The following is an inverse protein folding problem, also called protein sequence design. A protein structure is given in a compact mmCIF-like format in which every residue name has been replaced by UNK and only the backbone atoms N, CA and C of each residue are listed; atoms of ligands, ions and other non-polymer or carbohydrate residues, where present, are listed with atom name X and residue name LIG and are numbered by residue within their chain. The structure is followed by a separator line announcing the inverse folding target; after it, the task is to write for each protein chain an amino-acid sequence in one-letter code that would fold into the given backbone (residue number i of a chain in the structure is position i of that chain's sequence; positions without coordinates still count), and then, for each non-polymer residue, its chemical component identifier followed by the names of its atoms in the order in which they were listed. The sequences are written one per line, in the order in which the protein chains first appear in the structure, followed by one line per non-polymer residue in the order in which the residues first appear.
data_IF_363109276780
#
_entry.id   IF_363109276780
#
_cell.length_a   1.000
_cell.length_b   1.000
_cell.length_c   1.000
_cell.angle_alpha   90.00
_cell.angle_beta   90.00
_cell.angle_gamma   90.00
#
_symmetry.space_group_name_H-M   'P 1'
#
loop_
_entity.id
_entity.type
_entity.pdbx_description
1 polymer ?
#
# COMPACT_ATOMS: atom_id res chain seq x y z
N UNK A 1 7.57 15.55 -18.47
CA UNK A 1 7.05 13.93 -18.13
C UNK A 1 7.08 13.97 -16.65
N UNK A 2 5.74 13.74 -15.97
CA UNK A 2 6.02 13.42 -14.49
C UNK A 2 6.78 12.44 -13.93
N UNK A 3 7.90 12.70 -13.55
CA UNK A 3 8.49 10.89 -13.40
C UNK A 3 7.99 10.29 -11.69
N UNK A 4 7.05 10.04 -11.62
CA UNK A 4 6.30 8.96 -10.59
C UNK A 4 7.05 7.62 -10.62
N UNK A 5 7.48 7.51 -9.24
CA UNK A 5 7.97 6.14 -8.91
C UNK A 5 7.48 5.55 -7.39
N UNK A 6 7.51 4.53 -7.61
CA UNK A 6 7.18 3.64 -6.33
C UNK A 6 8.50 2.60 -6.37
N UNK A 7 9.78 2.61 -5.11
CA UNK A 7 10.42 1.77 -5.34
C UNK A 7 9.95 1.17 -4.01
N UNK A 8 10.69 -0.35 -4.06
CA UNK A 8 10.63 -1.08 -2.98
C UNK A 8 11.64 -1.90 -3.24
N UNK A 9 12.56 -2.03 -1.53
CA UNK A 9 13.75 -2.61 -1.36
C UNK A 9 13.31 -3.30 -0.08
N UNK A 10 13.73 -4.37 0.17
CA UNK A 10 14.36 -4.79 1.45
C UNK A 10 15.46 -4.22 1.78
N UNK A 11 15.82 -3.31 2.73
CA UNK A 11 16.89 -3.31 3.20
C UNK A 11 17.52 -4.69 3.94
N UNK A 12 18.61 -5.20 3.31
CA UNK A 12 19.34 -6.85 3.86
C UNK A 12 19.82 -6.20 5.18
N UNK A 13 19.55 -6.85 6.43
CA UNK A 13 20.40 -7.32 7.60
C UNK A 13 20.51 -8.99 7.09
N UNK A 14 19.70 -9.83 6.43
CA UNK A 14 19.46 -11.02 6.48
C UNK A 14 19.15 -12.16 5.26
N UNK A 15 19.48 -11.36 3.92
CA UNK A 15 19.08 -11.95 2.67
C UNK A 15 18.17 -12.39 1.77
N UNK A 16 18.48 -12.89 1.04
CA UNK A 16 16.49 -13.16 -0.05
C UNK A 16 15.71 -13.58 0.85
N UNK A 17 14.30 -13.32 0.66
CA UNK A 17 13.29 -13.51 1.67
C UNK A 17 13.07 -15.05 2.03
N UNK A 18 13.48 -15.77 0.92
CA UNK A 18 13.54 -17.07 1.84
C UNK A 18 14.30 -17.52 2.96
N UNK A 19 15.31 -17.03 3.31
CA UNK A 19 16.12 -17.02 4.52
C UNK A 19 15.44 -16.20 5.81
N UNK A 20 14.88 -15.20 5.36
CA UNK A 20 14.14 -14.78 6.66
C UNK A 20 12.58 -15.83 7.02
N UNK A 21 12.29 -16.18 5.72
CA UNK A 21 11.31 -17.42 5.68
C UNK A 21 11.55 -18.54 6.67
N UNK A 22 13.08 -19.41 5.84
CA UNK A 22 13.33 -20.36 6.89
C UNK A 22 13.58 -19.66 8.33
N UNK A 23 14.27 -19.17 8.47
CA UNK A 23 14.30 -18.49 9.76
C UNK A 23 13.11 -18.24 10.66
N UNK A 24 11.73 -17.88 10.43
CA UNK A 24 10.84 -17.69 10.94
C UNK A 24 10.22 -18.86 11.26
N UNK A 25 10.21 -19.45 10.43
CA UNK A 25 9.50 -20.96 10.44
C UNK A 25 10.17 -21.69 11.28
N UNK A 26 11.31 -22.21 11.51
CA UNK A 26 12.00 -22.53 12.51
C UNK A 26 11.88 -21.93 14.06
N UNK A 27 12.15 -21.03 14.11
CA UNK A 27 12.23 -20.14 15.46
C UNK A 27 10.35 -19.93 16.03
N UNK A 28 9.64 -20.04 14.76
CA UNK A 28 8.19 -20.04 15.50
C UNK A 28 7.72 -21.76 16.04
N UNK A 29 7.97 -22.55 14.55
CA UNK A 29 7.21 -23.55 15.55
C UNK A 29 8.24 -24.17 16.65
N UNK A 30 9.54 -23.79 17.36
CA UNK A 30 9.74 -24.05 18.06
C UNK A 30 9.23 -23.53 19.34
N UNK A 31 9.25 -22.26 19.62
CA UNK A 31 7.93 -21.28 20.11
C UNK A 31 6.28 -21.69 20.05
N UNK A 32 6.17 -22.67 19.73
CA UNK A 32 5.00 -22.76 19.16
C UNK A 32 3.69 -21.70 18.47
N UNK A 33 4.48 -20.69 18.29
CA UNK A 33 3.77 -19.67 17.85
C UNK A 33 2.58 -20.08 16.73
N UNK A 34 1.52 -19.10 16.14
CA UNK A 34 0.85 -19.66 15.36
C UNK A 34 1.08 -19.04 13.56
N UNK A 35 0.69 -19.62 12.32
CA UNK A 35 1.07 -19.95 11.09
C UNK A 35 0.69 -18.12 11.05
N UNK A 36 0.05 -17.57 11.32
CA UNK A 36 -0.01 -15.93 11.16
C UNK A 36 0.81 -15.53 11.84
N UNK A 37 1.63 -14.92 12.79
CA UNK A 37 2.68 -14.70 13.37
C UNK A 37 4.03 -15.19 12.96
N UNK A 38 3.97 -16.13 12.41
CA UNK A 38 5.05 -16.92 11.17
C UNK A 38 5.45 -16.09 10.44
N UNK A 39 4.26 -15.89 9.59
CA UNK A 39 4.11 -15.31 8.39
C UNK A 39 4.30 -13.58 8.51
N UNK A 40 3.68 -12.80 9.49
CA UNK A 40 4.06 -11.62 9.58
C UNK A 40 5.55 -11.18 10.13
N UNK A 41 6.37 -12.24 10.68
CA UNK A 41 7.94 -12.12 10.88
C UNK A 41 8.20 -12.21 9.71
N UNK A 42 7.88 -12.64 8.72
CA UNK A 42 8.58 -12.72 7.46
C UNK A 42 8.27 -11.18 6.73
N UNK A 43 6.60 -11.11 6.91
CA UNK A 43 6.49 -9.78 5.66
C UNK A 43 6.35 -8.21 6.58
N UNK A 44 7.27 -8.24 8.09
CA UNK A 44 7.54 -6.90 8.31
C UNK A 44 9.25 -6.90 7.67
N UNK A 45 9.01 -5.05 8.26
CA UNK A 45 10.45 -4.56 7.95
C UNK A 45 10.88 -4.60 6.29
N UNK A 46 9.89 -4.03 5.60
CA UNK A 46 10.17 -3.60 4.38
C UNK A 46 10.72 -1.93 3.76
N UNK A 47 11.39 -2.05 3.05
CA UNK A 47 11.60 -0.13 3.23
C UNK A 47 10.96 0.20 1.72
N UNK A 48 10.07 0.87 1.57
CA UNK A 48 9.48 1.49 0.76
C UNK A 48 9.30 3.05 0.00
N UNK A 49 9.82 3.93 -0.29
CA UNK A 49 10.27 4.89 -1.34
C UNK A 49 8.89 5.03 -2.38
N UNK A 50 7.88 6.31 -2.11
CA UNK A 50 7.27 6.84 -3.27
C UNK A 50 8.07 8.06 -3.21
N UNK A 51 8.08 8.38 -4.80
CA UNK A 51 8.59 9.49 -5.03
C UNK A 51 7.78 9.83 -6.42
N UNK A 52 7.75 11.08 -6.64
CA UNK A 52 7.23 12.58 -7.23
C UNK A 52 7.63 13.50 -7.91
N UNK A 53 8.28 13.56 -9.36
CA UNK A 53 9.47 14.41 -9.77
C UNK A 53 10.90 14.63 -8.72
N UNK A 54 11.54 13.30 -8.59
CA UNK A 54 12.26 12.99 -7.81
C UNK A 54 12.14 13.46 -6.26
N UNK A 55 11.08 13.90 -5.78
CA UNK A 55 10.89 14.44 -4.14
C UNK A 55 10.22 12.94 -3.88
N UNK A 56 10.64 12.72 -2.51
CA UNK A 56 10.15 11.87 -2.01
C UNK A 56 8.96 12.25 -0.69
N UNK A 57 7.82 11.43 -1.32
CA UNK A 57 6.45 11.57 -0.46
C UNK A 57 5.79 10.67 0.26
N UNK A 58 6.78 9.48 0.18
CA UNK A 58 6.29 8.93 1.31
C UNK A 58 7.83 7.76 1.22
N UNK A 59 8.67 7.60 2.44
CA UNK A 59 9.88 6.74 2.62
C UNK A 59 9.73 6.23 4.20
N UNK A 60 9.59 4.86 4.48
CA UNK A 60 8.98 4.13 5.74
C UNK A 60 9.73 2.55 5.50
N UNK A 61 9.59 1.99 6.43
CA UNK A 61 10.17 1.08 6.47
C UNK A 61 8.38 0.31 6.90
N UNK A 62 7.67 -0.68 6.22
CA UNK A 62 6.51 -1.43 6.29
C UNK A 62 6.29 -2.20 6.58
N UNK A 63 4.95 -2.76 7.39
CA UNK A 63 4.69 -4.37 7.18
C UNK A 63 4.31 -4.43 5.76
N UNK A 64 4.71 -5.67 4.56
CA UNK A 64 4.76 -5.87 3.12
C UNK A 64 3.37 -5.92 3.10
N UNK A 65 2.57 -6.82 4.11
CA UNK A 65 1.15 -7.32 3.71
C UNK A 65 0.00 -6.41 3.86
N UNK A 66 0.01 -4.97 5.08
CA UNK A 66 -0.71 -4.03 4.94
C UNK A 66 -0.38 -3.29 3.60
N UNK A 67 0.99 -3.06 3.40
CA UNK A 67 1.27 -1.62 2.32
C UNK A 67 1.00 -2.43 1.25
N UNK A 68 0.66 -3.61 0.84
CA UNK A 68 0.09 -4.39 -0.37
C UNK A 68 -1.65 -3.80 -0.35
N UNK A 69 -2.11 -4.22 0.36
CA UNK A 69 -3.81 -4.11 0.88
C UNK A 69 -3.87 -2.36 0.54
N UNK A 70 -2.73 -1.40 1.26
CA UNK A 70 -3.44 -0.12 1.05
C UNK A 70 -2.76 -0.28 -0.08
N UNK A 71 -2.04 -0.18 -1.33
CA UNK A 71 -1.79 0.11 -1.97
C UNK A 71 -2.89 -0.41 -3.34
N UNK A 72 -3.37 -1.49 -2.95
CA UNK A 72 -4.49 -1.77 -4.02
C UNK A 72 -5.65 -1.30 -3.74
N UNK A 73 -6.12 -0.61 -2.51
CA UNK A 73 -7.09 -0.22 -2.51
C UNK A 73 -7.13 1.41 -3.00
N UNK A 74 -5.77 2.35 -2.91
CA UNK A 74 -5.51 3.03 -3.71
C UNK A 74 -5.93 2.77 -5.04
N UNK A 75 -5.40 2.00 -5.59
CA UNK A 75 -5.86 2.03 -6.93
C UNK A 75 -7.19 1.54 -7.25
N UNK A 76 -7.79 0.64 -6.70
CA UNK A 76 -9.33 0.46 -6.63
C UNK A 76 -9.80 1.83 -7.01
N UNK A 77 -9.37 2.54 -5.96
CA UNK A 77 -9.99 3.85 -5.54
C UNK A 77 -9.83 4.96 -6.51
N UNK A 78 -8.50 4.95 -7.11
CA UNK A 78 -8.06 5.51 -8.45
C UNK A 78 -8.79 5.48 -10.07
N UNK A 79 -8.96 4.26 -9.92
CA UNK A 79 -10.15 3.47 -11.06
C UNK A 79 -11.37 4.17 -10.90
N UNK A 80 -12.37 3.58 -9.68
CA UNK A 80 -13.61 3.41 -9.45
C UNK A 80 -14.19 4.66 -9.10
N UNK A 81 -13.61 6.13 -8.40
CA UNK A 81 -13.68 6.99 -7.64
C UNK A 81 -14.45 6.70 -6.21
N UNK A 82 -14.70 5.19 -6.25
CA UNK A 82 -15.17 4.66 -5.19
C UNK A 82 -13.93 4.26 -3.93
N UNK A 83 -14.65 4.53 -2.80
CA UNK A 83 -13.95 3.09 -1.41
C UNK A 83 -13.66 1.82 -1.76
N UNK A 84 -12.90 0.80 -1.99
CA UNK A 84 -13.26 -0.45 -2.16
C UNK A 84 -13.22 -1.21 -0.95
N UNK A 85 -14.62 -1.64 -0.72
CA UNK A 85 -15.22 -2.25 0.40
C UNK A 85 -14.57 -3.64 1.00
N UNK A 86 -14.64 -4.38 -0.20
CA UNK A 86 -13.86 -5.72 -0.59
C UNK A 86 -12.22 -5.79 -0.21
N UNK A 87 -11.50 -4.89 0.02
CA UNK A 87 -10.17 -4.50 0.13
C UNK A 87 -9.99 -4.74 1.30
N UNK A 88 -9.15 -4.97 2.15
CA UNK A 88 -8.55 -5.26 3.86
C UNK A 88 -8.27 -3.45 3.77
N UNK A 89 -8.19 -3.01 4.43
CA UNK A 89 -8.07 -1.63 4.88
C UNK A 89 -7.11 -1.79 6.17
N UNK A 90 -5.85 -0.76 6.71
CA UNK A 90 -5.10 -0.50 7.35
C UNK A 90 -5.06 1.29 7.85
N UNK A 91 -6.13 1.51 7.21
CA UNK A 91 -6.33 3.33 7.28
C UNK A 91 -7.86 3.54 7.40
N UNK A 92 -8.02 4.46 7.24
CA UNK A 92 -9.84 5.28 6.89
C UNK A 92 -10.04 6.42 5.89
N UNK A 93 -11.68 5.91 5.61
CA UNK A 93 -11.74 6.27 4.37
C UNK A 93 -12.80 7.25 4.69
N UNK A 94 -12.89 8.66 3.98
CA UNK A 94 -13.93 9.72 4.28
C UNK A 94 -15.09 9.55 3.06
N UNK A 95 -15.96 10.09 3.72
CA UNK A 95 -17.54 10.62 1.99
C UNK A 95 -16.64 12.16 2.08
N UNK A 96 -16.46 12.49 2.85
CA UNK A 96 -16.20 14.15 3.03
C UNK A 96 -15.84 14.66 3.92
N UNK A 97 -15.34 16.01 4.27
CA UNK A 97 -14.03 16.25 5.44
C UNK A 97 -14.99 16.80 6.40
N UNK A 98 -16.84 17.04 6.49
CA UNK A 98 -17.03 16.95 7.87
C UNK A 98 -17.64 15.35 8.28
N UNK A 99 -16.69 14.12 7.83
CA UNK A 99 -16.69 12.69 8.79
C UNK A 99 -15.17 12.84 9.32
N UNK A 100 -14.18 13.96 9.19
CA UNK A 100 -12.97 13.96 10.00
C UNK A 100 -13.43 13.98 11.53
N UNK A 101 -12.98 12.98 12.57
CA UNK A 101 -12.85 13.32 14.23
C UNK A 101 -12.36 15.13 13.91
N UNK A 102 -12.89 15.70 15.01
CA UNK A 102 -12.64 17.14 15.24
C UNK A 102 -10.46 17.16 15.64
N UNK A 103 -10.18 15.72 16.26
CA UNK A 103 -8.69 15.48 16.92
C UNK A 103 -7.65 15.43 15.85
N UNK A 104 -8.08 15.35 14.38
CA UNK A 104 -7.66 15.65 12.81
C UNK A 104 -7.13 17.07 12.35
N UNK A 105 -8.12 18.32 13.40
CA UNK A 105 -8.10 19.49 12.88
C UNK A 105 -6.65 19.71 12.54
N UNK A 106 -5.39 19.56 13.18
CA UNK A 106 -4.05 20.03 12.63
C UNK A 106 -3.44 19.45 11.31
N UNK A 107 -4.04 18.18 11.31
CA UNK A 107 -4.06 17.50 9.84
C UNK A 107 -4.80 18.22 8.42
N UNK A 108 -6.04 18.55 9.10
CA UNK A 108 -7.18 19.13 8.11
C UNK A 108 -6.36 20.74 7.87
N UNK A 109 -5.72 21.51 8.79
CA UNK A 109 -5.05 22.49 8.17
C UNK A 109 -3.81 22.45 7.56
N UNK A 110 -2.93 21.72 7.75
CA UNK A 110 -2.01 21.38 6.88
C UNK A 110 -2.44 20.54 5.58
N UNK A 111 -3.49 20.39 5.09
CA UNK A 111 -4.19 19.32 4.14
C UNK A 111 -4.27 20.84 3.36
N UNK A 112 -5.65 22.30 4.15
CA UNK A 112 -5.76 22.90 3.21
C UNK A 112 -4.65 23.91 2.88
N UNK A 113 -3.89 24.00 3.56
CA UNK A 113 -2.29 24.88 3.21
C UNK A 113 -1.53 24.00 2.04
N UNK A 114 -1.89 22.84 2.32
CA UNK A 114 -1.29 22.24 1.02
C UNK A 114 -1.72 22.15 -0.71
N UNK A 115 -2.77 21.91 -0.19
CA UNK A 115 -3.87 21.42 -1.40
C UNK A 115 -4.43 23.12 -1.89
N UNK A 116 -4.59 24.10 -1.27
CA UNK A 116 -5.06 25.32 -1.63
C UNK A 116 -6.11 25.59 -1.97
N UNK A 117 -6.50 26.06 -3.21
CA UNK A 117 -8.14 26.48 -3.81
C UNK A 117 -8.28 24.68 -4.56
N UNK A 118 -7.90 23.87 -4.64
CA UNK A 118 -8.02 22.51 -4.76
C UNK A 118 -8.57 21.89 -3.08
N UNK A 119 -8.31 22.15 -2.30
CA UNK A 119 -8.71 21.52 -0.77
C UNK A 119 -10.38 21.20 -1.09
N UNK A 120 -11.07 22.14 -1.30
CA UNK A 120 -12.58 22.03 -1.05
C UNK A 120 -13.51 21.32 -2.11
N UNK A 121 -12.45 20.94 -3.37
CA UNK A 121 -13.04 20.60 -4.45
C UNK A 121 -12.64 18.72 -4.16
N UNK A 122 -11.77 18.47 -3.86
CA UNK A 122 -11.30 17.16 -3.42
C UNK A 122 -11.29 16.54 -2.23
N UNK A 123 -11.96 17.37 -0.75
CA UNK A 123 -12.34 16.92 0.30
C UNK A 123 -14.37 16.83 0.16
N UNK A 124 -14.67 16.90 -0.79
CA UNK A 124 -15.85 17.11 -1.24
C UNK A 124 -16.06 15.91 -1.77
N UNK A 125 -15.60 14.93 -2.25
CA UNK A 125 -15.79 13.82 -2.78
C UNK A 125 -15.33 12.66 -1.50
N UNK A 126 -15.05 11.10 -1.80
CA UNK A 126 -14.65 10.11 -1.25
C UNK A 126 -13.15 10.32 -0.89
N UNK A 127 -12.28 10.14 0.03
CA UNK A 127 -10.80 10.20 0.03
C UNK A 127 -10.30 8.93 1.11
N UNK A 128 -9.00 8.99 0.96
CA UNK A 128 -8.41 7.75 1.68
C UNK A 128 -7.45 8.46 2.69
N UNK A 129 -6.76 7.67 3.82
CA UNK A 129 -6.65 8.14 4.78
C UNK A 129 -5.63 6.98 5.01
N UNK A 130 -4.34 6.89 4.87
CA UNK A 130 -3.40 5.42 5.51
C UNK A 130 -1.98 5.90 5.37
N UNK A 131 -1.43 5.08 6.41
CA UNK A 131 -0.04 4.83 7.05
C UNK A 131 0.47 3.75 6.02
N UNK A 132 -0.15 3.39 5.06
CA UNK A 132 0.74 2.37 4.02
C UNK A 132 1.06 1.13 4.48
N UNK A 133 0.87 1.13 5.67
CA UNK A 133 1.88 -0.23 6.57
C UNK A 133 2.50 0.44 7.25
N UNK A 134 3.76 1.71 7.21
CA UNK A 134 4.47 2.16 7.94
C UNK A 134 4.73 1.99 9.96
N UNK A 135 5.41 1.45 9.76
CA UNK A 135 5.63 1.54 11.59
C UNK A 135 5.83 2.47 11.63
N UNK A 136 5.85 3.29 11.44
CA UNK A 136 5.95 5.13 12.08
C UNK A 136 4.42 4.99 11.58
N UNK A 137 3.62 5.57 13.29
CA UNK A 137 1.79 6.07 12.77
C UNK A 137 2.10 7.63 12.29
N UNK A 138 2.74 8.25 12.44
CA UNK A 138 2.70 9.79 12.03
C UNK A 138 3.01 9.56 10.28
N UNK A 139 3.52 9.05 9.69
CA UNK A 139 3.31 9.24 8.59
C UNK A 139 2.06 8.74 7.36
N UNK A 140 1.54 10.10 7.11
CA UNK A 140 0.34 10.01 6.87
C UNK A 140 0.18 9.87 5.55
N UNK A 141 -0.42 9.25 4.65
CA UNK A 141 -0.77 9.64 3.31
C UNK A 141 -2.34 9.46 2.91
N UNK A 142 -2.76 10.58 2.53
CA UNK A 142 -3.70 11.02 1.69
C UNK A 142 -4.23 10.87 0.47
N UNK A 143 -5.08 10.48 -0.05
CA UNK A 143 -5.25 10.00 -1.22
C UNK A 143 -6.26 10.32 -1.70
N UNK A 144 -6.80 11.48 -2.83
CA UNK A 144 -7.93 12.19 -3.24
C UNK A 144 -7.71 11.85 -5.08
N UNK A 145 -8.91 12.11 -5.49
CA UNK A 145 -9.05 11.70 -7.03
C UNK A 145 -9.83 13.13 -7.74
N UNK A 146 -9.00 13.56 -8.54
CA UNK A 146 -9.83 14.71 -9.19
C UNK A 146 -9.78 14.68 -10.91
N UNK A 147 -10.60 14.04 -11.08
CA UNK A 147 -10.67 13.77 -12.69
C UNK A 147 -9.95 12.96 -13.34
N UNK A 148 -9.32 12.88 -13.79
CA UNK A 148 -7.79 12.38 -14.39
C UNK A 148 -6.82 11.96 -13.77
N UNK A 149 -7.09 12.57 -12.76
CA UNK A 149 -5.61 12.54 -11.26
C UNK A 149 -5.76 11.96 -10.21
N UNK A 150 -4.93 11.47 -9.56
CA UNK A 150 -4.43 10.76 -8.48
C UNK A 150 -3.49 12.08 -7.51
N UNK A 151 -3.92 12.29 -6.11
CA UNK A 151 -3.30 13.45 -5.65
C UNK A 151 -3.08 12.35 -4.17
N UNK A 152 -1.57 12.24 -3.75
CA UNK A 152 -1.10 11.78 -2.58
C UNK A 152 -0.92 12.86 -2.03
N UNK A 153 -1.09 13.41 -0.60
CA UNK A 153 -0.56 14.09 0.20
C UNK A 153 -0.19 13.55 1.21
N UNK A 154 1.06 13.78 1.35
CA UNK A 154 2.18 13.12 2.82
C UNK A 154 1.85 14.45 4.30
N UNK A 155 1.21 14.47 5.09
CA UNK A 155 0.94 15.47 6.19
C UNK A 155 2.61 15.88 6.80
N UNK A 156 2.71 15.15 6.80
CA UNK A 156 4.24 15.19 7.73
C UNK A 156 5.19 15.81 6.70
N UNK A 157 5.91 15.09 5.90
CA UNK A 157 6.69 15.90 5.08
C UNK A 157 6.32 17.28 3.76
N UNK A 158 4.78 17.26 4.15
CA UNK A 158 4.21 18.58 3.57
C UNK A 158 4.55 18.51 2.12
N UNK A 159 4.38 17.83 1.42
CA UNK A 159 4.33 17.05 0.09
C UNK A 159 3.20 16.67 -0.42
N UNK A 160 2.53 17.19 -1.60
CA UNK A 160 1.86 17.06 -2.88
C UNK A 160 2.47 16.00 -3.72
N UNK A 161 2.09 15.08 -4.18
CA UNK A 161 2.53 14.35 -5.38
C UNK A 161 0.91 14.62 -6.11
N UNK A 162 0.85 15.07 -7.26
CA UNK A 162 0.07 14.94 -8.18
C UNK A 162 0.09 13.68 -9.62
N UNK A 163 -0.51 12.98 -9.77
CA UNK A 163 -0.13 12.16 -10.99
C UNK A 163 -1.33 11.58 -11.42
N UNK A 164 -0.89 11.67 -12.93
CA UNK A 164 -2.37 10.61 -13.89
C UNK A 164 -2.64 9.62 -13.45
N UNK A 165 -4.04 9.03 -13.17
CA UNK A 165 -4.90 7.94 -12.90
C UNK A 165 -3.73 6.72 -13.51
N UNK A 166 -3.30 6.48 -14.51
CA UNK A 166 -2.93 5.76 -15.69
C UNK A 166 -1.38 5.42 -15.35
N UNK A 167 -0.78 6.74 -15.36
CA UNK A 167 0.64 6.46 -14.45
C UNK A 167 0.70 5.77 -12.87
N UNK A 168 -0.08 6.29 -12.48
CA UNK A 168 -0.34 5.73 -10.46
C UNK A 168 -0.82 4.34 -10.76
N UNK A 169 -1.46 3.81 -11.84
CA UNK A 169 -1.98 2.33 -12.06
C UNK A 169 -0.84 1.90 -12.41
N UNK A 170 0.03 2.30 -13.69
CA UNK A 170 1.05 1.40 -14.02
C UNK A 170 2.10 0.98 -13.51
N UNK A 171 2.07 1.95 -12.37
CA UNK A 171 3.21 1.78 -10.99
C UNK A 171 2.63 0.52 -10.15
N UNK A 172 1.28 1.09 -9.56
CA UNK A 172 0.96 -0.02 -8.54
C UNK A 172 1.18 -1.71 -9.35
N UNK A 173 0.39 -1.35 -10.25
CA UNK A 173 0.69 -3.12 -11.09
C UNK A 173 2.06 -3.41 -11.34
N UNK A 174 2.75 -2.93 -11.50
CA UNK A 174 4.29 -3.29 -11.43
C UNK A 174 4.68 -3.37 -10.17
N UNK A 175 4.45 -2.87 -9.42
CA UNK A 175 5.34 -3.49 -7.32
C UNK A 175 4.67 -4.53 -7.08
N UNK A 176 3.03 -4.73 -7.59
CA UNK A 176 2.09 -5.41 -7.21
C UNK A 176 2.72 -6.84 -7.85
N UNK A 177 3.20 -7.21 -9.26
CA UNK A 177 3.22 -8.37 -9.88
C UNK A 177 5.35 -8.76 -8.90
N UNK A 178 5.98 -7.54 -8.93
CA UNK A 178 7.15 -7.65 -8.72
C UNK A 178 6.78 -8.36 -6.73
N UNK A 179 6.21 -8.19 -6.22
CA UNK A 179 5.73 -8.28 -4.52
C UNK A 179 5.33 -9.90 -4.86
N UNK A 180 4.43 -9.79 -5.52
CA UNK A 180 3.68 -11.09 -5.61
C UNK A 180 4.99 -12.27 -5.88
N UNK A 181 5.69 -11.93 -7.05
CA UNK A 181 6.85 -13.20 -7.70
C UNK A 181 7.69 -13.08 -6.40
N UNK A 182 8.36 -12.09 -5.92
CA UNK A 182 9.02 -12.34 -4.95
C UNK A 182 8.43 -13.63 -3.12
N UNK A 183 7.40 -13.16 -3.15
CA UNK A 183 6.28 -13.91 -2.44
C UNK A 183 6.17 -15.25 -2.37
N UNK A 184 5.77 -15.09 -4.34
CA UNK A 184 5.76 -16.80 -4.31
C UNK A 184 7.11 -17.59 -4.83
N UNK A 185 8.44 -16.89 -4.21
CA UNK A 185 9.70 -17.57 -4.11
C UNK A 185 10.01 -18.56 -2.83
N UNK A 186 9.13 -17.99 -2.38
CA UNK A 186 8.98 -18.67 -0.44
C UNK A 186 8.43 -19.65 -0.37
N UNK A 187 7.36 -19.76 -1.01
CA UNK A 187 6.20 -21.05 -0.96
C UNK A 187 6.43 -22.62 -0.63
N UNK A 188 7.62 -22.53 -0.82
CA UNK A 188 7.97 -24.05 -0.44
C UNK A 188 8.59 -23.87 0.90
N UNK A 189 8.83 -23.13 1.51
CA UNK A 189 9.49 -22.89 2.98
C UNK A 189 7.89 -22.83 3.86
N UNK A 190 7.06 -22.62 3.22
CA UNK A 190 5.59 -22.48 4.25
C UNK A 190 5.66 -23.63 4.02
N UNK A 191 4.90 -24.45 2.79
CA UNK A 191 4.18 -25.73 2.31
C UNK A 191 4.98 -26.60 2.69
N UNK A 192 6.13 -26.89 3.10
CA UNK A 192 7.00 -28.14 3.70
C UNK A 192 6.82 -27.39 5.08
N UNK A 193 6.21 -27.00 5.65
CA UNK A 193 5.99 -26.70 7.33
C UNK A 193 4.69 -26.73 7.80
N UNK A 194 3.72 -26.96 6.39
CA UNK A 194 1.95 -27.12 6.37
C UNK A 194 1.26 -25.72 6.55
N UNK A 195 2.13 -24.71 6.92
CA UNK A 195 1.98 -23.28 6.32
C UNK A 195 1.10 -23.08 5.47
N UNK A 196 -0.06 -23.35 5.27
CA UNK A 196 -1.36 -22.85 3.77
C UNK A 196 -1.53 -21.61 4.08
N UNK A 197 -1.76 -21.13 5.23
CA UNK A 197 -2.38 -19.94 5.09
C UNK A 197 -1.46 -18.44 4.32
N UNK A 198 0.08 -18.65 3.97
CA UNK A 198 1.05 -18.03 2.85
C UNK A 198 0.17 -17.95 1.52
N UNK A 199 0.12 -19.32 1.08
CA UNK A 199 -0.24 -19.86 -0.16
C UNK A 199 -1.86 -18.63 -0.85
N UNK A 200 -2.49 -18.84 0.11
CA UNK A 200 -3.66 -18.23 0.78
C UNK A 200 -3.70 -16.99 0.38
N UNK A 201 -3.06 -16.39 0.90
CA UNK A 201 -2.43 -14.61 0.98
C UNK A 201 -2.13 -14.49 -0.55
N UNK A 202 -0.95 -14.82 -0.63
CA UNK A 202 -0.81 -14.68 -2.56
C UNK A 202 -2.11 -15.08 -3.32
N UNK A 203 -2.78 -15.62 -3.20
CA UNK A 203 -3.94 -16.10 -4.40
C UNK A 203 -4.76 -14.82 -4.13
N UNK A 204 -4.90 -14.34 -2.88
CA UNK A 204 -5.66 -13.05 -2.57
C UNK A 204 -4.89 -12.07 -3.57
N UNK A 205 -4.18 -11.79 -3.10
CA UNK A 205 -3.26 -10.54 -4.15
C UNK A 205 -3.44 -10.88 -5.86
N UNK A 206 -3.23 -12.03 -5.93
CA UNK A 206 -3.38 -12.79 -7.53
C UNK A 206 -4.80 -12.23 -8.27
N UNK A 207 -6.06 -12.03 -7.21
CA UNK A 207 -7.21 -12.00 -7.39
C UNK A 207 -7.71 -10.42 -7.61
N UNK A 208 -6.83 -9.89 -6.38
CA UNK A 208 -6.99 -8.22 -6.90
C UNK A 208 -6.49 -7.80 -7.87
N UNK A 209 -5.27 -8.28 -7.98
CA UNK A 209 -4.38 -8.14 -9.87
C UNK A 209 -5.35 -8.51 -10.71
N UNK A 210 -6.30 -9.41 -10.92
CA UNK A 210 -6.98 -9.53 -11.66
C UNK A 210 -7.50 -8.74 -11.92
N UNK A 211 -8.44 -8.72 -10.59
CA UNK A 211 -9.63 -7.54 -10.83
C UNK A 211 -9.67 -6.32 -11.27
N UNK A 212 -8.20 -5.78 -10.74
CA UNK A 212 -7.78 -4.63 -11.19
C UNK A 212 -7.61 -4.19 -12.72
N UNK A 213 -7.06 -5.69 -13.17
CA UNK A 213 -6.46 -5.82 -14.57
C UNK A 213 -7.58 -5.59 -15.63
N UNK A 214 -8.86 -6.27 -14.58
CA UNK A 214 -10.19 -5.89 -15.84
C UNK A 214 -10.51 -4.79 -15.58
N UNK A 215 -10.91 -4.36 -14.70
CA UNK A 215 -11.48 -2.52 -14.47
C UNK A 215 -10.50 -1.80 -15.55
N UNK A 216 -9.02 -2.03 -15.62
CA UNK A 216 -8.32 -1.70 -16.52
C UNK A 216 -9.03 -1.80 -18.00
N UNK A 217 -9.79 -2.72 -18.42
CA UNK A 217 -9.53 -3.71 -20.01
C UNK A 217 -8.37 -5.11 -20.11
N UNK A 218 -7.33 -4.66 -19.53
CA UNK A 218 -5.96 -5.43 -19.88
C UNK A 218 -6.95 -6.80 -19.04
N UNK A 219 -7.66 -7.11 -20.68
CA UNK A 219 -7.77 -8.73 -20.27
C UNK A 219 -6.72 -9.92 -20.74
N UNK A 220 -6.74 -10.74 -19.75
CA UNK A 220 -5.73 -12.07 -20.49
C UNK A 220 -5.69 -12.69 -21.42
N UNK A 221 -4.77 -12.74 -22.52
CA UNK A 221 -4.45 -13.77 -23.57
C UNK A 221 -3.90 -14.92 -22.76
#
# INVERSE_FOLDING_TARGET
MVNFKITFKLEEPFGPLEKRARRAVTEGKEHGYSDESIIETVLSEYDVSISCRVEEVFNATVHLNEFLYELFRFAFYAVTGEVPEDVKSYGWSFKRLAELPDWLDEEVRVLRGLLGEEFNELTSSPFLRSFLGSYDPILIVYGFRKGEYMYLVNVDYRKVCRVSTSEFLRRVMNVAEEAITELESCTRVFDGNGIRKYREMIDGYRELTKRLKNLLGIGNY
#
